data_IF_517654994158
#
_entry.id   IF_517654994158
#
_cell.length_a   1.000
_cell.length_b   1.000
_cell.length_c   1.000
_cell.angle_alpha   90.00
_cell.angle_beta   90.00
_cell.angle_gamma   90.00
#
_symmetry.space_group_name_H-M   'P 1'
#
loop_
_entity.id
_entity.type
_entity.pdbx_description
1 polymer ?
#
# COMPACT_ATOMS: atom_id res chain seq x y z
N UNK A 1 7.87 -3.27 -2.63
CA UNK A 1 8.79 -2.04 -2.78
C UNK A 1 9.60 -2.21 -1.66
N UNK A 2 10.35 -1.11 -1.91
CA UNK A 2 11.85 -1.12 -0.92
C UNK A 2 11.50 0.57 -0.35
N UNK A 3 11.19 0.58 0.75
CA UNK A 3 11.29 1.81 1.53
C UNK A 3 11.46 1.77 2.85
N UNK A 4 11.64 3.28 3.49
CA UNK A 4 12.00 3.48 5.17
C UNK A 4 11.03 4.55 5.40
N UNK A 5 10.00 4.52 6.57
CA UNK A 5 9.52 5.84 7.24
C UNK A 5 10.15 6.73 8.04
N UNK A 6 9.42 7.71 8.01
CA UNK A 6 9.67 8.63 8.88
C UNK A 6 9.98 8.10 10.16
N UNK A 7 11.10 8.70 10.85
CA UNK A 7 11.06 8.84 12.36
C UNK A 7 10.60 9.77 13.04
N UNK A 8 9.68 10.62 12.37
CA UNK A 8 9.46 11.86 13.49
C UNK A 8 8.23 11.38 13.68
N UNK A 9 7.28 11.61 15.14
CA UNK A 9 6.14 11.50 15.41
C UNK A 9 4.89 12.23 15.08
N UNK A 10 3.67 11.47 15.40
CA UNK A 10 2.36 12.14 14.66
C UNK A 10 2.23 12.33 13.34
N UNK A 11 3.01 10.90 12.41
CA UNK A 11 2.69 11.17 11.01
C UNK A 11 2.46 9.77 10.88
N UNK A 12 1.18 9.95 10.08
CA UNK A 12 0.98 8.84 9.36
C UNK A 12 1.63 8.56 7.98
N UNK A 13 2.90 7.56 8.00
CA UNK A 13 3.12 7.44 6.33
C UNK A 13 2.49 6.22 5.88
N UNK A 14 1.34 6.44 5.44
CA UNK A 14 0.58 5.14 4.10
C UNK A 14 1.56 5.32 3.13
N UNK A 15 1.96 3.66 3.33
CA UNK A 15 1.81 3.33 1.94
C UNK A 15 0.43 3.15 1.46
N UNK A 16 -0.92 3.62 0.97
CA UNK A 16 -1.88 2.79 0.27
C UNK A 16 -1.32 2.27 -1.09
N UNK A 17 -1.51 1.48 -1.18
CA UNK A 17 -1.53 0.46 -2.38
C UNK A 17 -2.33 0.01 -2.55
N UNK A 18 -3.41 1.57 -2.38
CA UNK A 18 -4.69 1.86 -3.18
C UNK A 18 -4.73 1.73 -4.63
N UNK A 19 -5.35 0.55 -4.85
CA UNK A 19 -5.93 0.82 -6.12
C UNK A 19 -7.16 1.38 -6.68
N UNK A 20 -7.47 2.77 -7.45
CA UNK A 20 -8.38 3.09 -7.88
C UNK A 20 -8.84 3.19 -9.07
N UNK A 21 -10.19 2.73 -8.93
CA UNK A 21 -10.84 2.64 -10.21
C UNK A 21 -11.72 4.00 -10.88
N UNK A 22 -11.17 4.77 -11.94
CA UNK A 22 -11.82 4.93 -12.53
C UNK A 22 -11.22 6.01 -13.62
N UNK A 23 -10.76 5.62 -15.33
CA UNK A 23 -10.10 6.35 -15.70
C UNK A 23 -11.32 6.56 -16.61
N UNK A 24 -12.63 8.02 -16.80
CA UNK A 24 -12.95 7.92 -17.66
C UNK A 24 -12.42 9.72 -18.15
N UNK A 25 -12.00 9.72 -19.18
CA UNK A 25 -11.61 10.58 -20.15
C UNK A 25 -12.26 11.55 -19.71
N UNK A 26 -11.55 12.96 -19.20
CA UNK A 26 -12.17 14.48 -18.91
C UNK A 26 -12.23 14.94 -18.01
N UNK A 27 -12.38 14.36 -16.60
CA UNK A 27 -12.11 14.86 -15.52
C UNK A 27 -11.99 14.07 -14.16
N UNK A 28 -10.81 14.86 -13.43
CA UNK A 28 -10.43 13.96 -12.37
C UNK A 28 -11.76 15.45 -11.14
N UNK A 29 -12.72 14.26 -10.83
CA UNK A 29 -13.74 14.53 -9.87
C UNK A 29 -13.29 13.75 -8.46
N UNK A 30 -12.76 14.46 -7.59
CA UNK A 30 -12.21 14.18 -6.22
C UNK A 30 -13.38 13.57 -5.45
N UNK A 31 -14.41 12.42 -6.10
CA UNK A 31 -15.53 12.34 -5.18
C UNK A 31 -14.91 10.96 -4.52
N UNK A 32 -15.82 11.37 -3.14
CA UNK A 32 -15.55 10.12 -1.83
C UNK A 32 -16.40 8.74 -2.55
N UNK A 33 -16.08 7.85 -3.47
CA UNK A 33 -16.42 7.19 -3.28
C UNK A 33 -15.25 6.05 -3.49
N UNK A 34 -14.44 6.45 -2.10
CA UNK A 34 -13.16 6.07 -2.16
C UNK A 34 -12.98 4.47 -1.13
N UNK A 35 -14.26 4.19 -0.50
CA UNK A 35 -13.87 3.58 0.60
C UNK A 35 -13.57 1.89 1.11
N UNK A 36 -13.75 0.89 -0.33
CA UNK A 36 -14.90 -0.01 -0.62
C UNK A 36 -13.98 -1.20 -1.65
N UNK A 37 -12.65 -0.79 -1.82
CA UNK A 37 -12.07 -2.12 -2.71
C UNK A 37 -10.85 -1.58 -2.82
N UNK A 38 -9.40 -1.81 -1.83
CA UNK A 38 -8.21 -1.33 -1.86
C UNK A 38 -7.35 -2.15 -1.04
N UNK A 39 -6.15 -2.60 -1.33
CA UNK A 39 -5.25 -3.02 -0.25
C UNK A 39 -4.07 -1.86 0.10
N UNK A 40 -4.11 -2.00 1.47
CA UNK A 40 -3.26 -0.76 1.91
C UNK A 40 -2.33 -1.73 3.01
N UNK A 41 -1.01 -0.94 2.87
CA UNK A 41 0.45 -1.12 3.83
C UNK A 41 0.47 0.31 4.15
N UNK A 42 0.19 0.22 5.78
CA UNK A 42 0.27 1.91 6.37
C UNK A 42 1.01 1.66 7.50
N UNK A 43 1.91 2.49 7.67
CA UNK A 43 2.80 3.01 8.77
C UNK A 43 2.34 3.84 9.66
N UNK A 44 2.12 3.89 10.94
CA UNK A 44 1.97 4.71 11.75
C UNK A 44 3.43 5.28 12.64
N UNK A 45 3.64 6.63 12.61
CA UNK A 45 4.85 7.04 13.13
C UNK A 45 4.58 7.45 14.61
N UNK A 46 3.35 7.12 14.81
CA UNK A 46 3.17 7.48 16.49
C UNK A 46 2.68 6.62 16.97
N UNK A 47 3.28 5.38 16.79
CA UNK A 47 2.70 4.26 17.30
C UNK A 47 4.33 4.06 18.36
N UNK A 48 4.25 3.12 19.19
CA UNK A 48 5.54 3.39 19.97
C UNK A 48 6.51 2.72 19.40
N UNK A 49 6.26 1.79 18.48
CA UNK A 49 6.69 0.42 17.85
C UNK A 49 6.73 0.57 16.63
N UNK A 50 6.42 1.84 16.25
CA UNK A 50 6.46 2.30 14.85
C UNK A 50 7.32 1.39 13.72
N UNK A 51 9.08 1.15 14.34
CA UNK A 51 9.67 0.53 13.23
C UNK A 51 9.21 -0.76 13.02
N UNK A 52 8.85 -0.97 13.60
CA UNK A 52 8.53 -2.73 13.63
C UNK A 52 7.10 -3.14 13.24
N UNK A 53 6.21 -1.93 13.27
CA UNK A 53 4.66 -1.90 13.26
C UNK A 53 3.91 -1.48 11.98
N UNK A 54 3.13 -2.13 11.17
CA UNK A 54 2.34 -2.03 10.05
C UNK A 54 0.86 -2.57 10.36
N UNK A 55 0.24 -1.92 9.30
CA UNK A 55 -1.26 -1.75 9.29
C UNK A 55 -1.18 -2.70 8.21
N UNK A 56 -1.86 -3.25 7.80
CA UNK A 56 -2.53 -4.44 6.20
C UNK A 56 -3.60 -4.25 5.99
N UNK A 57 -4.49 -3.72 5.42
CA UNK A 57 -6.16 -3.38 4.88
C UNK A 57 -6.26 -4.24 3.93
N UNK A 58 -7.35 -4.86 3.41
CA UNK A 58 -8.27 -5.15 2.39
C UNK A 58 -9.75 -4.32 3.15
N UNK A 59 -9.29 -3.01 2.08
CA UNK A 59 -10.73 -2.50 2.40
C UNK A 59 -12.02 -2.66 1.79
N UNK A 60 -13.26 -2.35 2.21
CA UNK A 60 -12.97 -1.92 3.46
C UNK A 60 -13.06 -2.76 4.43
N UNK A 61 -12.48 -1.77 5.72
CA UNK A 61 -12.24 -2.57 7.22
C UNK A 61 -13.18 -1.75 8.24
N UNK A 62 -14.22 -1.56 8.22
CA UNK A 62 -14.83 -1.12 9.13
C UNK A 62 -16.82 -1.86 8.99
N UNK A 63 -16.82 -2.34 10.47
CA UNK A 63 -18.14 -3.00 10.38
C UNK A 63 -19.27 -1.98 10.67
N UNK A 64 -20.44 -2.27 10.40
CA UNK A 64 -21.94 -1.44 10.89
C UNK A 64 -21.72 -0.69 11.68
N UNK A 65 -21.39 -1.21 12.95
CA UNK A 65 -21.16 -0.45 14.19
C UNK A 65 -20.02 0.68 14.59
N UNK A 66 -19.16 0.51 13.37
CA UNK A 66 -17.88 1.42 13.68
C UNK A 66 -16.43 0.75 14.22
N UNK A 67 -16.56 -0.07 14.41
CA UNK A 67 -15.06 -1.03 14.62
C UNK A 67 -14.54 -1.40 13.52
N UNK A 68 -13.27 -1.42 13.75
CA UNK A 68 -12.75 -1.85 12.62
C UNK A 68 -12.92 -4.04 12.74
N UNK A 69 -13.28 -4.26 11.42
CA UNK A 69 -12.68 -5.17 11.30
C UNK A 69 -11.64 -6.12 10.64
N UNK A 70 -11.36 -6.73 12.39
CA UNK A 70 -10.14 -7.74 12.05
C UNK A 70 -10.06 -8.67 11.42
N UNK A 71 -10.65 -8.83 10.14
CA UNK A 71 -10.60 -10.17 9.72
C UNK A 71 -9.71 -9.33 8.15
N UNK A 72 -10.44 -7.91 7.89
CA UNK A 72 -10.44 -6.95 6.84
C UNK A 72 -8.91 -6.56 6.89
N UNK A 73 -8.78 -6.10 8.22
CA UNK A 73 -7.57 -5.28 8.87
C UNK A 73 -7.02 -5.91 9.30
N UNK A 74 -5.62 -6.37 9.45
CA UNK A 74 -4.54 -6.96 10.26
C UNK A 74 -3.32 -5.58 10.71
N UNK A 75 -3.33 -5.92 12.41
CA UNK A 75 -2.37 -4.86 12.69
C UNK A 75 -1.11 -5.87 13.36
N UNK A 76 -0.10 -5.53 12.30
CA UNK A 76 1.11 -6.35 12.57
C UNK A 76 2.68 -5.92 13.12
N UNK A 77 3.23 -6.74 13.78
CA UNK A 77 4.52 -6.63 14.44
C UNK A 77 5.21 -7.48 13.77
N UNK A 78 6.53 -7.11 13.11
CA UNK A 78 7.36 -7.71 12.61
C UNK A 78 9.04 -7.54 13.54
N UNK A 79 9.43 -9.29 13.87
CA UNK A 79 9.87 -8.97 15.23
C UNK A 79 11.47 -9.24 14.48
N UNK A 80 12.18 -7.99 14.89
CA UNK A 80 13.83 -7.59 14.10
C UNK A 80 13.47 -6.85 13.03
N UNK A 81 12.64 -6.37 12.48
CA UNK A 81 12.45 -5.19 11.34
C UNK A 81 13.00 -3.95 11.90
N UNK A 82 12.74 -2.94 11.06
CA UNK A 82 13.61 -1.50 11.22
C UNK A 82 13.19 -1.01 10.07
N UNK A 83 11.73 -0.62 9.82
CA UNK A 83 11.18 0.18 8.85
C UNK A 83 12.04 1.35 8.85
N UNK A 84 12.56 1.96 9.37
CA UNK A 84 13.54 3.45 9.63
C UNK A 84 14.83 3.61 9.08
N UNK A 85 15.08 2.14 8.40
CA UNK A 85 15.86 1.81 6.92
C UNK A 85 15.27 0.86 5.67
N UNK A 86 15.81 0.99 4.69
CA UNK A 86 14.75 0.56 3.58
C UNK A 86 14.37 -1.08 3.90
N UNK A 87 13.34 -1.34 4.30
CA UNK A 87 13.44 -2.51 3.37
C UNK A 87 12.15 -3.08 2.79
N UNK A 88 12.40 -4.02 2.15
CA UNK A 88 11.44 -4.38 1.38
C UNK A 88 9.73 -5.27 1.59
N UNK A 89 8.47 -4.13 1.64
CA UNK A 89 7.65 -4.36 1.58
C UNK A 89 6.60 -5.31 0.10
N UNK A 90 5.92 -6.70 0.15
CA UNK A 90 5.06 -6.63 -0.82
C UNK A 90 3.80 -7.61 -0.52
N UNK A 91 2.89 -6.95 -1.68
CA UNK A 91 1.47 -7.46 -1.96
C UNK A 91 1.39 -8.30 -3.15
N UNK A 92 1.21 -9.90 -2.58
CA UNK A 92 0.45 -10.42 -3.43
C UNK A 92 -0.88 -10.62 -4.12
N UNK A 93 -1.63 -10.43 -4.56
CA UNK A 93 -3.18 -9.99 -5.23
C UNK A 93 -3.42 -11.10 -5.76
N UNK A 94 -4.44 -12.10 -5.26
CA UNK A 94 -4.73 -13.01 -5.78
C UNK A 94 -5.92 -13.16 -5.71
N UNK A 95 -7.00 -13.85 -6.75
CA UNK A 95 -8.88 -13.98 -6.82
C UNK A 95 -9.69 -13.79 -5.67
N UNK A 96 -8.38 -14.33 -4.61
CA UNK A 96 -9.39 -15.48 -3.12
C UNK A 96 -8.84 -14.61 -2.10
N UNK A 97 -7.21 -14.06 -2.39
CA UNK A 97 -6.77 -13.56 -0.98
C UNK A 97 -5.79 -12.23 -0.63
N UNK A 98 -5.42 -11.31 -0.27
CA UNK A 98 -4.25 -10.84 -0.35
C UNK A 98 -3.15 -11.42 0.39
N UNK A 99 -2.21 -11.32 0.04
CA UNK A 99 -0.77 -11.80 0.96
C UNK A 99 -0.32 -10.60 1.18
N UNK A 100 0.54 -10.26 2.08
CA UNK A 100 1.14 -9.24 2.71
C UNK A 100 2.08 -9.52 3.15
N UNK A 101 3.27 -9.38 2.71
CA UNK A 101 4.89 -9.82 2.84
C UNK A 101 5.99 -8.98 3.35
N UNK A 102 6.94 -9.17 4.52
CA UNK A 102 8.25 -8.12 4.47
C UNK A 102 9.73 -9.19 4.28
N UNK A 103 10.48 -8.74 3.85
CA UNK A 103 11.92 -9.56 3.38
C UNK A 103 13.08 -8.67 3.93
N UNK A 104 13.07 -7.44 4.69
CA UNK A 104 14.29 -7.10 5.27
C UNK A 104 14.86 -5.78 4.09
N UNK A 105 15.87 -6.13 4.38
CA UNK A 105 16.83 -4.26 3.47
C UNK A 105 17.56 -4.86 2.54
N UNK A 106 17.90 -6.12 1.67
CA UNK A 106 18.44 -6.89 0.60
C UNK A 106 17.37 -7.45 -0.17
N UNK A 107 17.77 -6.41 -1.32
CA UNK A 107 17.51 -6.67 -3.31
C UNK A 107 17.25 -8.65 -3.13
N UNK A 108 15.98 -9.21 -3.41
CA UNK A 108 15.99 -10.63 -2.73
C UNK A 108 16.26 -11.35 -1.98
N UNK A 109 16.13 -10.66 -0.58
CA UNK A 109 16.25 -11.05 0.65
C UNK A 109 14.52 -12.02 0.62
N UNK A 110 14.88 -13.25 1.54
CA UNK A 110 13.83 -14.59 1.79
C UNK A 110 12.66 -13.43 2.76
N UNK A 111 11.60 -14.02 2.72
CA UNK A 111 10.67 -13.10 3.21
C UNK A 111 10.69 -13.46 4.80
N UNK A 112 10.52 -12.93 5.62
CA UNK A 112 10.61 -13.62 6.98
C UNK A 112 9.57 -12.70 8.05
N UNK A 113 8.20 -12.15 7.43
CA UNK A 113 7.08 -12.31 7.85
C UNK A 113 6.00 -12.26 6.62
N UNK A 114 4.78 -13.18 6.12
CA UNK A 114 3.65 -13.09 5.79
C UNK A 114 2.08 -12.68 6.58
N UNK A 115 1.15 -11.91 6.34
CA UNK A 115 -0.02 -11.80 6.56
C UNK A 115 -0.68 -12.24 5.12
N UNK A 116 -1.79 -12.84 5.07
CA UNK A 116 -2.61 -13.43 4.39
C UNK A 116 -4.11 -13.13 4.84
N UNK A 117 -4.99 -12.07 4.05
CA UNK A 117 -5.98 -11.53 4.28
C UNK A 117 -7.22 -12.10 3.12
N UNK A 118 -8.30 -12.57 3.94
CA UNK A 118 -9.25 -13.34 3.06
C UNK A 118 -10.71 -12.96 2.77
N UNK A 119 -10.84 -11.73 3.53
CA UNK A 119 -11.78 -10.59 3.51
C UNK A 119 -12.18 -9.35 2.51
N UNK A 120 -12.87 -8.96 2.21
CA UNK A 120 -12.76 -8.21 1.13
C UNK A 120 -11.76 -7.78 0.36
N UNK A 121 -11.15 -9.17 -0.48
CA UNK A 121 -10.33 -9.00 -1.12
C UNK A 121 -10.60 -8.36 -2.54
N UNK A 122 -9.50 -7.01 -2.89
CA UNK A 122 -10.21 -6.24 -4.19
C UNK A 122 -10.40 -7.14 -5.50
N UNK A 123 -11.40 -6.94 -6.41
CA UNK A 123 -11.83 -7.52 -7.58
C UNK A 123 -11.59 -6.87 -9.00
N UNK A 124 -11.62 -5.49 -8.31
CA UNK A 124 -11.08 -4.76 -9.54
C UNK A 124 -9.76 -4.20 -10.01
N UNK A 125 -9.24 -3.89 -10.91
CA UNK A 125 -8.03 -4.00 -11.73
C UNK A 125 -7.98 -2.29 -11.04
N UNK A 126 -6.74 -1.74 -10.64
CA UNK A 126 -6.65 -0.66 -9.71
C UNK A 126 -5.02 0.30 -10.23
N UNK A 127 -5.34 1.80 -9.85
CA UNK A 127 -3.83 2.25 -9.78
C UNK A 127 -3.13 2.07 -8.69
N UNK A 128 -1.68 2.39 -8.70
CA UNK A 128 -1.04 2.21 -8.01
C UNK A 128 -0.40 3.80 -7.00
N UNK A 129 -0.69 3.98 -5.72
CA UNK A 129 -0.56 5.06 -4.89
C UNK A 129 1.04 4.80 -3.81
N UNK A 130 1.70 5.80 -4.02
CA UNK A 130 2.31 6.69 -2.81
C UNK A 130 2.05 7.59 -1.98
N UNK A 131 2.12 7.78 -0.78
CA UNK A 131 1.66 9.20 0.06
C UNK A 131 2.08 9.00 1.19
N UNK A 132 2.42 10.41 2.05
CA UNK A 132 2.34 10.90 3.14
C UNK A 132 1.73 11.79 3.70
N UNK A 133 0.75 11.59 4.54
CA UNK A 133 -0.27 12.26 5.08
C UNK A 133 -0.19 12.30 6.23
N UNK A 134 -1.11 13.24 6.77
CA UNK A 134 -1.84 13.55 8.15
C UNK A 134 -2.57 14.31 8.40
N UNK A 135 -4.18 13.89 9.20
CA UNK A 135 -5.49 14.82 9.18
C UNK A 135 -5.93 15.27 10.51
N UNK A 136 -4.55 14.71 11.26
CA UNK A 136 -4.98 15.35 12.98
C UNK A 136 -6.28 14.12 13.26
N UNK A 137 -6.41 12.78 13.26
CA UNK A 137 -7.41 12.05 13.37
C UNK A 137 -6.67 11.76 14.56
N UNK A 138 -7.70 11.90 16.16
CA UNK A 138 -7.05 11.61 17.55
C UNK A 138 -6.94 9.90 17.76
N UNK A 139 -7.70 9.05 16.77
CA UNK A 139 -7.63 7.84 16.92
C UNK A 139 -6.40 7.19 16.29
N UNK A 140 -6.18 6.84 14.57
CA UNK A 140 -5.54 6.52 13.64
C UNK A 140 -4.17 7.83 13.39
N UNK A 141 -4.44 8.49 12.82
CA UNK A 141 -3.20 8.69 11.66
C UNK A 141 -2.75 10.04 12.57
N UNK A 142 -3.33 10.61 13.83
CA UNK A 142 -2.55 11.54 14.94
C UNK A 142 -1.96 12.97 14.36
N UNK A 143 -1.23 13.56 14.66
CA UNK A 143 -0.58 14.75 14.31
C UNK A 143 -1.07 16.18 14.53
N UNK A 144 -1.08 17.33 14.37
CA UNK A 144 -0.15 17.41 13.18
C UNK A 144 1.34 17.08 13.09
N UNK A 145 2.41 16.34 12.26
CA UNK A 145 3.42 16.60 12.46
C UNK A 145 4.08 18.12 13.28
N UNK A 146 5.61 17.45 13.98
CA UNK A 146 6.19 18.58 14.50
C UNK A 146 7.09 19.43 13.83
N UNK A 147 7.75 18.37 12.77
CA UNK A 147 8.43 18.59 11.96
C UNK A 147 8.51 18.23 10.54
N UNK A 148 9.29 18.17 9.86
CA UNK A 148 9.62 17.05 8.39
C UNK A 148 9.34 15.67 8.30
N UNK A 149 8.33 15.04 7.70
CA UNK A 149 8.26 13.75 7.63
C UNK A 149 8.10 13.47 6.48
N UNK A 150 9.60 12.62 6.27
CA UNK A 150 9.58 12.02 4.70
C UNK A 150 9.79 10.78 4.74
N UNK A 151 9.03 9.96 4.09
CA UNK A 151 9.25 8.26 4.01
C UNK A 151 10.14 8.60 2.28
N UNK A 152 10.82 8.02 2.28
CA UNK A 152 11.49 7.32 1.22
C UNK A 152 11.37 6.31 -0.08
N UNK A 153 11.18 5.91 -1.08
CA UNK A 153 10.98 4.86 -1.95
C UNK A 153 12.09 4.35 -2.52
N UNK A 154 12.93 3.40 -2.69
CA UNK A 154 14.04 3.40 -3.55
C UNK A 154 13.53 2.50 -4.72
N UNK A 155 12.45 1.79 -4.95
CA UNK A 155 12.00 1.17 -6.36
C UNK A 155 10.48 0.61 -6.09
N UNK A 156 9.69 0.28 -6.85
CA UNK A 156 8.48 -0.09 -7.05
C UNK A 156 8.82 -0.99 -8.60
N UNK A 157 8.46 -2.92 -8.15
CA UNK A 157 8.58 -3.55 -8.88
C UNK A 157 6.64 -3.70 -8.75
N UNK A 158 6.06 -3.56 -10.20
CA UNK A 158 4.78 -4.78 -10.49
C UNK A 158 4.69 -5.41 -11.05
N UNK A 159 4.52 -6.58 -10.99
CA UNK A 159 4.16 -7.99 -11.73
C UNK A 159 2.57 -7.84 -11.94
N UNK A 160 2.17 -8.72 -13.27
CA UNK A 160 0.97 -8.87 -13.54
C UNK A 160 1.19 -10.26 -14.05
N UNK A 161 -0.07 -11.24 -14.37
CA UNK A 161 0.00 -12.16 -15.22
C UNK A 161 -0.61 -11.76 -16.25
N UNK A 162 0.23 -12.31 -17.16
CA UNK A 162 0.53 -12.10 -18.61
C UNK A 162 -0.21 -13.51 -19.32
N UNK A 163 -0.50 -14.62 -18.65
CA UNK A 163 -0.99 -15.63 -19.59
C UNK A 163 -1.81 -15.70 -20.29
N UNK A 164 -2.67 -14.87 -20.59
CA UNK A 164 -3.49 -14.37 -21.89
C UNK A 164 -3.38 -13.23 -22.35
N UNK A 165 -1.72 -12.41 -22.23
CA UNK A 165 -1.36 -10.89 -23.05
C UNK A 165 -0.70 -11.58 -23.72
N UNK A 166 -0.58 -11.24 -24.93
CA UNK A 166 0.74 -11.26 -25.60
C UNK A 166 2.10 -9.71 -25.43
N UNK A 167 2.64 -9.75 -25.39
CA UNK A 167 3.90 -8.39 -25.26
C UNK A 167 3.69 -7.45 -26.45
N UNK A 168 2.50 -7.59 -27.36
CA UNK A 168 2.40 -6.92 -28.82
C UNK A 168 1.18 -6.58 -28.52
N UNK A 169 0.44 -7.04 -27.52
CA UNK A 169 -1.06 -6.71 -26.87
C UNK A 169 -0.69 -5.63 -25.58
N UNK A 170 0.19 -6.11 -24.89
CA UNK A 170 0.88 -4.83 -23.74
C UNK A 170 1.21 -3.82 -24.76
N UNK A 171 2.15 -3.99 -25.20
CA UNK A 171 2.76 -2.62 -25.98
C UNK A 171 1.71 -1.29 -26.44
N UNK A 172 0.78 -2.09 -27.37
CA UNK A 172 -0.32 -1.53 -28.04
C UNK A 172 -1.52 -0.96 -26.76
N UNK A 173 -1.33 -1.39 -25.38
CA UNK A 173 -2.23 -0.98 -24.52
C UNK A 173 -1.78 0.39 -24.19
N UNK A 174 -0.42 0.41 -23.64
CA UNK A 174 0.71 0.93 -23.30
C UNK A 174 1.01 2.03 -23.56
N UNK A 175 1.02 2.26 -25.09
CA UNK A 175 0.85 2.79 -25.78
C UNK A 175 -0.12 4.12 -26.36
N UNK A 176 -1.47 3.28 -26.09
CA UNK A 176 -2.69 3.95 -25.70
C UNK A 176 -2.99 4.76 -24.66
N UNK A 177 -2.67 4.51 -24.02
CA UNK A 177 -2.88 4.83 -22.53
C UNK A 177 -2.01 6.31 -22.22
N UNK A 178 -1.34 6.85 -23.16
CA UNK A 178 -0.58 8.00 -22.71
C UNK A 178 0.64 8.17 -22.30
N UNK A 179 1.65 7.82 -22.76
CA UNK A 179 3.29 7.85 -22.28
C UNK A 179 3.13 8.58 -21.05
N UNK A 180 3.26 7.96 -19.93
CA UNK A 180 4.40 8.32 -18.54
C UNK A 180 4.74 7.13 -18.56
N UNK A 181 5.98 6.73 -18.76
CA UNK A 181 6.47 5.67 -18.89
C UNK A 181 8.55 5.35 -18.48
N UNK A 182 8.66 6.35 -17.48
CA UNK A 182 10.23 6.67 -17.22
C UNK A 182 10.75 5.18 -16.63
N UNK A 183 10.45 4.12 -16.76
CA UNK A 183 11.24 2.92 -17.00
C UNK A 183 11.40 2.34 -18.52
N UNK A 184 12.38 2.43 -18.56
CA UNK A 184 12.63 1.27 -19.53
C UNK A 184 13.33 -0.01 -19.42
N UNK A 185 12.63 -0.79 -20.26
CA UNK A 185 13.64 -2.10 -20.06
C UNK A 185 14.72 -2.21 -20.43
#
# INVERSE_FOLDING_TARGET
MQTQVSSVPGVLTSMCLGFFTDITDTQVTYTFFFQWNRNDIEFLSSDSDYCQHVYYTNQPDQLPNGNVDTQAAKNVEIPGADFTTFGVHRIDWLPSSTIYSYAGSNHGASITSTTTVTKNVPTTASEFVLNVWSNGDPIFSKGPPIADAIATVQYVHLYFNSTSFSAASFNSACSRAGHIAQCSV
#
